data_IF_352028232644
#
_entry.id   IF_352028232644
#
_cell.length_a   1.000
_cell.length_b   1.000
_cell.length_c   1.000
_cell.angle_alpha   90.00
_cell.angle_beta   90.00
_cell.angle_gamma   90.00
#
_symmetry.space_group_name_H-M   'P 1'
#
loop_
_entity.id
_entity.type
_entity.pdbx_description
1 polymer ?
#
# COMPACT_ATOMS: atom_id res chain seq x y z
N UNK A 1 9.58 -13.97 20.67
CA UNK A 1 8.53 -12.63 19.93
C UNK A 1 6.97 -13.66 19.61
N UNK A 2 5.97 -12.41 19.79
CA UNK A 2 4.55 -12.79 19.47
C UNK A 2 4.12 -12.54 18.25
N UNK A 3 4.38 -11.47 17.61
CA UNK A 3 4.06 -10.60 16.26
C UNK A 3 5.42 -9.96 15.60
N UNK A 4 5.91 -9.98 14.56
CA UNK A 4 6.89 -9.47 14.05
C UNK A 4 5.85 -8.48 12.61
N UNK A 5 6.29 -6.82 12.47
CA UNK A 5 5.84 -6.57 11.65
C UNK A 5 6.84 -5.62 10.21
N UNK A 6 7.02 -5.97 9.07
CA UNK A 6 7.91 -5.45 8.36
C UNK A 6 6.63 -3.99 7.38
N UNK A 7 7.29 -2.83 7.51
CA UNK A 7 6.72 -1.72 7.40
C UNK A 7 7.80 -0.76 7.04
N UNK A 8 7.68 0.82 5.97
CA UNK A 8 8.21 1.88 5.85
C UNK A 8 8.01 2.85 7.14
N UNK A 9 8.30 2.92 8.19
CA UNK A 9 7.70 4.24 9.29
C UNK A 9 8.05 5.39 8.78
N UNK A 10 9.82 5.44 7.60
CA UNK A 10 10.41 6.59 7.52
C UNK A 10 9.99 6.91 6.10
N UNK A 11 9.30 6.55 5.40
CA UNK A 11 8.91 6.98 4.14
C UNK A 11 9.98 6.47 3.16
N UNK A 12 11.56 6.17 3.74
CA UNK A 12 12.69 6.15 3.08
C UNK A 12 13.09 4.85 1.85
N UNK A 13 12.28 4.30 1.87
CA UNK A 13 12.26 3.24 0.60
C UNK A 13 12.83 1.92 1.11
N UNK A 14 13.02 1.68 2.43
CA UNK A 14 13.36 0.65 3.07
C UNK A 14 12.56 0.25 4.50
N UNK A 15 12.13 -1.32 4.22
CA UNK A 15 11.02 -1.51 5.21
C UNK A 15 11.92 -1.95 6.45
N UNK A 16 11.12 -1.36 7.69
CA UNK A 16 12.09 -1.44 8.97
C UNK A 16 11.03 -2.64 9.67
N UNK A 17 11.62 -2.94 10.99
CA UNK A 17 10.94 -4.13 11.41
C UNK A 17 10.44 -3.70 13.07
N UNK A 18 8.97 -3.78 13.47
CA UNK A 18 8.60 -3.68 14.85
C UNK A 18 8.58 -5.03 15.21
N UNK A 19 8.97 -5.06 16.57
CA UNK A 19 9.08 -6.74 17.55
C UNK A 19 8.10 -6.70 18.32
N UNK A 20 7.52 -7.16 18.88
CA UNK A 20 6.26 -7.55 20.16
C UNK A 20 6.85 -8.86 20.84
N UNK A 21 7.17 -7.80 21.66
CA UNK A 21 7.84 -8.93 23.19
C UNK A 21 7.24 -9.24 24.09
N UNK A 22 7.54 -10.50 24.81
CA UNK A 22 6.64 -10.62 26.06
C UNK A 22 7.41 -10.80 27.06
N UNK A 23 8.63 -10.46 27.17
CA UNK A 23 9.29 -10.35 28.50
C UNK A 23 10.36 -9.31 28.46
N UNK A 24 10.80 -8.63 27.25
CA UNK A 24 11.84 -7.74 27.03
C UNK A 24 10.63 -6.12 26.54
N UNK A 25 11.24 -5.21 26.23
CA UNK A 25 10.19 -4.09 25.58
C UNK A 25 10.47 -4.60 24.15
N UNK A 26 9.13 -4.11 23.60
CA UNK A 26 9.34 -4.16 22.03
C UNK A 26 10.33 -3.54 21.66
N UNK A 27 10.63 -3.76 20.22
CA UNK A 27 11.77 -3.16 19.44
C UNK A 27 11.16 -2.36 18.15
N UNK A 28 11.77 -1.34 17.44
CA UNK A 28 11.33 -0.96 16.61
C UNK A 28 12.83 -0.80 15.83
N UNK A 29 13.33 -1.83 14.83
CA UNK A 29 14.17 -1.47 13.97
C UNK A 29 14.89 -0.67 12.86
N UNK A 30 14.99 0.44 12.68
CA UNK A 30 15.50 1.13 11.84
C UNK A 30 16.32 0.95 10.51
N UNK A 31 15.64 0.67 9.48
CA UNK A 31 16.42 0.12 8.28
C UNK A 31 17.23 1.84 7.97
N UNK A 32 17.69 1.33 7.36
CA UNK A 32 19.04 2.76 6.29
C UNK A 32 19.34 2.20 5.18
N UNK A 33 19.43 1.08 4.92
CA UNK A 33 19.79 0.43 3.63
C UNK A 33 21.13 -0.30 4.57
N UNK A 34 22.09 -0.21 5.64
CA UNK A 34 22.53 -1.28 6.00
C UNK A 34 22.24 -2.20 7.29
N UNK A 35 23.26 -2.81 7.39
CA UNK A 35 23.16 -4.02 8.56
C UNK A 35 24.32 -3.57 9.38
N UNK A 36 23.73 -3.97 10.85
CA UNK A 36 22.89 -4.00 11.59
C UNK A 36 21.57 -3.11 11.43
N UNK A 37 20.67 -3.37 11.72
CA UNK A 37 19.63 -2.60 11.76
C UNK A 37 19.38 -1.74 13.49
N UNK A 38 19.12 -0.20 12.71
CA UNK A 38 19.29 0.37 14.49
C UNK A 38 17.96 0.41 15.42
N UNK A 39 18.14 -0.06 16.78
CA UNK A 39 16.73 -0.49 17.36
C UNK A 39 16.41 1.48 17.80
N UNK A 40 15.34 1.78 17.20
CA UNK A 40 15.01 3.05 17.85
C UNK A 40 13.99 2.91 18.84
N UNK A 41 13.34 1.83 19.27
CA UNK A 41 12.64 1.84 20.05
C UNK A 41 12.02 2.86 20.93
N UNK A 42 13.12 3.30 21.80
CA UNK A 42 13.49 4.55 23.03
C UNK A 42 13.15 5.71 22.16
N UNK A 43 13.60 5.99 21.41
CA UNK A 43 13.59 7.34 20.44
C UNK A 43 12.07 7.24 20.27
N UNK A 44 11.37 6.66 19.76
CA UNK A 44 9.81 6.74 19.39
C UNK A 44 9.21 6.54 20.71
N UNK A 45 9.38 5.96 21.69
CA UNK A 45 8.73 5.87 22.49
C UNK A 45 7.54 4.40 22.42
N UNK A 46 8.00 3.73 21.12
CA UNK A 46 7.55 2.23 21.03
C UNK A 46 7.95 0.93 21.83
N UNK A 47 8.98 1.60 22.42
CA UNK A 47 8.94 0.10 23.39
C UNK A 47 8.31 -0.58 24.34
N UNK A 48 6.90 -0.03 24.07
CA UNK A 48 6.05 -0.37 25.02
C UNK A 48 6.45 -0.13 26.45
N UNK A 49 5.09 -0.17 27.62
CA UNK A 49 5.70 -0.23 29.02
C UNK A 49 6.48 -1.04 29.57
N UNK A 50 8.21 -0.81 29.26
CA UNK A 50 8.87 -1.18 29.88
C UNK A 50 8.93 -1.15 31.55
N UNK A 51 9.48 -2.50 32.07
CA UNK A 51 9.41 -2.80 33.67
C UNK A 51 7.77 -2.21 34.06
N UNK A 52 6.80 -2.51 33.29
CA UNK A 52 5.54 -2.61 33.96
C UNK A 52 4.39 -3.68 34.31
N UNK A 53 5.36 -4.69 33.85
CA UNK A 53 4.59 -6.39 33.58
C UNK A 53 3.80 -6.49 32.71
N UNK A 54 3.43 -5.43 31.40
CA UNK A 54 2.67 -5.41 30.38
C UNK A 54 3.54 -6.38 29.14
N UNK A 55 2.71 -7.19 28.56
CA UNK A 55 2.73 -8.16 27.32
C UNK A 55 2.33 -7.65 26.40
N UNK A 56 3.12 -7.08 25.18
CA UNK A 56 2.70 -7.00 23.45
C UNK A 56 2.29 -7.96 22.56
N UNK A 57 1.22 -8.89 23.02
CA UNK A 57 0.84 -9.91 21.56
C UNK A 57 0.72 -9.39 20.13
N UNK A 58 0.01 -8.16 19.71
CA UNK A 58 -0.91 -7.92 18.70
C UNK A 58 -0.06 -6.72 18.33
N UNK A 59 0.42 -6.12 16.87
CA UNK A 59 0.44 -5.12 16.60
C UNK A 59 -0.57 -4.64 15.05
N UNK A 60 -0.49 -3.76 14.88
CA UNK A 60 -1.14 -3.50 13.25
C UNK A 60 -0.74 -1.83 12.97
N UNK A 61 -0.30 -1.99 11.54
CA UNK A 61 0.24 -0.92 11.07
C UNK A 61 -0.99 -0.24 10.07
N UNK A 62 -1.17 1.08 9.80
CA UNK A 62 -2.26 1.55 9.17
C UNK A 62 -1.86 3.14 8.56
N UNK A 63 -2.00 3.57 7.59
CA UNK A 63 -2.05 5.44 7.91
C UNK A 63 -3.62 5.80 8.18
N UNK A 64 -3.45 5.86 9.29
CA UNK A 64 -4.71 6.04 9.95
C UNK A 64 -5.43 7.80 10.00
N UNK A 65 -4.23 8.64 9.67
CA UNK A 65 -4.63 9.85 9.58
C UNK A 65 -4.88 10.57 8.12
N UNK A 66 -4.28 9.76 7.20
CA UNK A 66 -4.20 10.02 5.53
C UNK A 66 -3.03 10.67 5.41
N UNK A 67 -2.24 10.91 5.99
CA UNK A 67 -0.91 11.80 6.04
C UNK A 67 0.37 10.74 5.31
N UNK A 68 -0.04 9.81 4.92
CA UNK A 68 1.14 9.17 3.91
C UNK A 68 2.23 8.47 5.13
N UNK A 69 2.15 8.95 6.28
CA UNK A 69 3.19 8.03 7.30
C UNK A 69 2.26 6.95 8.10
N UNK A 70 2.32 5.97 8.23
CA UNK A 70 2.30 4.36 8.75
C UNK A 70 2.40 4.56 10.07
N UNK A 71 1.10 4.82 10.81
CA UNK A 71 0.66 4.21 12.32
C UNK A 71 1.13 3.00 12.54
N UNK A 72 1.26 2.65 14.21
CA UNK A 72 1.37 1.40 14.67
C UNK A 72 0.20 1.81 15.63
N UNK A 73 -0.06 0.39 15.64
CA UNK A 73 -1.42 -0.01 17.04
C UNK A 73 -1.06 -1.28 17.57
N UNK A 74 -0.65 -0.99 19.16
CA UNK A 74 -0.35 -1.85 19.64
C UNK A 74 -1.07 -2.31 20.84
N UNK A 75 -1.24 -4.18 21.17
CA UNK A 75 -2.54 -4.10 21.98
C UNK A 75 -1.66 -5.06 22.72
N UNK A 76 -1.71 -4.36 24.52
CA UNK A 76 -0.65 -5.08 25.45
C UNK A 76 -2.01 -6.11 26.10
N UNK A 77 -1.65 -7.13 26.70
CA UNK A 77 -2.73 -8.02 27.18
C UNK A 77 -3.03 -7.71 28.81
N UNK A 78 -4.27 -6.88 28.73
CA UNK A 78 -4.72 -6.47 30.08
C UNK A 78 -4.50 -4.76 29.96
N UNK A 79 -4.06 -4.38 29.14
CA UNK A 79 -3.82 -3.03 28.63
C UNK A 79 -4.36 -2.31 27.84
N UNK A 80 -4.78 -1.23 27.55
CA UNK A 80 -5.31 -0.22 26.51
C UNK A 80 -4.94 -0.29 25.55
N UNK A 81 -5.33 -0.62 24.17
CA UNK A 81 -4.37 -0.68 22.74
C UNK A 81 -3.98 0.81 23.10
N UNK A 82 -2.78 1.03 22.35
CA UNK A 82 -1.81 2.31 22.14
C UNK A 82 -1.93 2.56 20.38
N UNK A 83 -2.10 3.68 20.06
CA UNK A 83 -2.21 4.36 18.59
C UNK A 83 -0.70 5.30 19.01
N UNK A 84 0.44 5.15 17.76
CA UNK A 84 1.51 5.83 17.82
C UNK A 84 0.91 6.19 16.39
N UNK A 85 0.81 7.58 16.47
CA UNK A 85 1.00 8.48 15.42
C UNK A 85 2.14 8.80 14.84
N UNK A 86 1.99 8.73 13.84
CA UNK A 86 3.59 8.80 12.75
C UNK A 86 4.03 9.92 12.04
N UNK A 87 4.72 10.61 12.34
CA UNK A 87 4.95 11.89 12.06
C UNK A 87 6.43 12.22 11.25
N UNK A 88 7.10 10.93 11.50
CA UNK A 88 8.25 11.25 10.63
C UNK A 88 8.35 10.87 9.01
N UNK A 89 7.51 9.60 8.91
CA UNK A 89 7.02 9.09 7.32
C UNK A 89 6.52 10.55 6.41
N UNK A 90 5.94 11.67 7.30
CA UNK A 90 5.30 13.11 6.67
C UNK A 90 6.44 13.69 6.30
N UNK A 91 8.08 13.54 6.49
CA UNK A 91 9.34 14.31 5.98
C UNK A 91 9.27 13.88 4.19
N UNK A 92 8.96 12.92 3.97
CA UNK A 92 9.05 11.96 2.87
C UNK A 92 8.02 11.69 1.96
N UNK A 93 7.97 11.24 0.64
CA UNK A 93 6.70 10.99 -0.64
C UNK A 93 6.62 9.55 0.05
N UNK A 94 5.32 9.61 -0.49
CA UNK A 94 4.65 8.23 -0.73
C UNK A 94 3.53 7.64 -1.45
N UNK A 95 3.68 6.62 -2.06
CA UNK A 95 2.58 5.88 -2.67
C UNK A 95 1.67 5.13 -2.46
N UNK A 96 0.19 4.89 -2.27
CA UNK A 96 -0.54 3.60 -1.38
C UNK A 96 -1.25 3.50 -2.47
N UNK A 97 -1.20 1.88 -2.92
CA UNK A 97 -2.35 1.14 -3.85
C UNK A 97 -3.29 0.42 -2.96
N UNK A 98 -4.53 0.70 -3.46
CA UNK A 98 -6.05 -0.15 -3.22
C UNK A 98 -5.65 -1.13 -4.68
N UNK A 99 -5.61 -2.06 -4.52
CA UNK A 99 -5.37 -3.48 -5.22
C UNK A 99 -7.03 -4.02 -5.51
N UNK A 100 -8.04 -3.89 -6.57
CA UNK A 100 -8.86 -4.65 -6.71
C UNK A 100 -8.76 -5.75 -7.17
N UNK A 101 -9.46 -6.77 -6.70
CA UNK A 101 -9.63 -7.85 -7.25
C UNK A 101 -11.12 -8.59 -8.16
N UNK A 102 -11.53 -9.90 -8.61
CA UNK A 102 -12.46 -9.77 -8.99
C UNK A 102 -13.11 -11.10 -8.33
N UNK A 103 -13.90 -11.69 -8.13
CA UNK A 103 -14.82 -12.54 -7.52
C UNK A 103 -13.90 -13.67 -7.98
N UNK A 104 -13.79 -14.53 -6.69
CA UNK A 104 -13.91 -14.54 -5.47
C UNK A 104 -13.36 -13.91 -4.38
N UNK A 105 -12.21 -12.92 -4.86
CA UNK A 105 -11.11 -12.45 -4.30
C UNK A 105 -11.02 -11.45 -4.77
N UNK A 106 -12.34 -10.18 -4.04
CA UNK A 106 -12.18 -8.96 -4.60
C UNK A 106 -11.26 -7.92 -4.03
N UNK A 107 -10.46 -8.35 -2.56
CA UNK A 107 -9.41 -8.07 -2.19
C UNK A 107 -8.32 -8.25 -2.65
N UNK A 108 -8.10 -9.07 -3.43
CA UNK A 108 -6.84 -9.35 -4.39
C UNK A 108 -5.60 -9.87 -3.43
N UNK A 109 -6.24 -10.74 -2.22
CA UNK A 109 -5.15 -11.47 -1.57
C UNK A 109 -4.26 -12.56 -1.80
N UNK A 110 -2.83 -11.96 -1.68
CA UNK A 110 -2.10 -12.97 -2.40
C UNK A 110 -1.22 -12.10 -3.49
N UNK A 111 -2.07 -11.43 -3.87
CA UNK A 111 -1.22 -9.64 -5.27
C UNK A 111 -0.65 -9.34 -4.91
N UNK A 112 0.47 -9.55 -6.09
CA UNK A 112 2.38 -9.09 -5.14
C UNK A 112 1.96 -7.44 -6.42
N UNK A 113 2.85 -6.36 -5.91
CA UNK A 113 3.06 -4.94 -6.03
C UNK A 113 4.11 -5.02 -6.32
N UNK A 114 5.19 -4.73 -7.07
CA UNK A 114 6.45 -4.23 -7.34
C UNK A 114 6.53 -2.80 -7.72
N UNK A 115 7.18 -1.84 -7.33
CA UNK A 115 7.35 -0.63 -7.40
C UNK A 115 8.60 -0.24 -7.80
N UNK A 116 9.05 0.31 -8.92
CA UNK A 116 9.94 0.70 -9.33
C UNK A 116 10.12 2.57 -8.64
N UNK A 117 11.58 3.07 -8.50
CA UNK A 117 11.19 4.42 -8.26
C UNK A 117 13.23 4.37 -8.47
N UNK A 118 13.23 5.23 -9.29
CA UNK A 118 14.88 5.18 -9.83
C UNK A 118 15.31 4.03 -10.01
N UNK A 119 16.67 3.65 -9.60
CA UNK A 119 17.14 2.23 -9.38
C UNK A 119 16.66 1.08 -8.62
N UNK A 120 15.35 1.42 -7.88
CA UNK A 120 15.43 0.83 -6.46
C UNK A 120 13.77 -0.16 -6.97
N UNK A 121 13.82 -1.20 -6.74
CA UNK A 121 12.47 -2.20 -6.53
C UNK A 121 12.30 -2.36 -5.33
N UNK A 122 10.79 -2.08 -4.87
CA UNK A 122 10.11 -2.40 -3.82
C UNK A 122 9.02 -3.46 -4.08
N UNK A 123 9.41 -4.18 -3.73
CA UNK A 123 8.15 -5.41 -3.30
C UNK A 123 7.07 -5.56 -1.79
N UNK A 124 5.83 -5.51 -2.13
CA UNK A 124 4.67 -5.92 -1.31
C UNK A 124 3.93 -6.70 -1.67
N UNK A 125 3.21 -7.35 -0.71
CA UNK A 125 2.56 -8.50 -1.00
C UNK A 125 0.76 -7.82 -0.47
N UNK A 126 0.27 -8.32 -0.52
CA UNK A 126 -1.77 -8.05 -0.37
C UNK A 126 -1.50 -9.22 0.26
N UNK A 127 -1.81 -9.51 1.90
CA UNK A 127 -2.02 -11.14 2.62
C UNK A 127 -2.67 -10.56 3.53
N UNK A 128 -3.91 -11.60 4.26
CA UNK A 128 -4.49 -11.48 5.13
C UNK A 128 -4.48 -12.40 5.84
N UNK A 129 -4.89 -12.32 7.30
CA UNK A 129 -4.66 -13.38 8.20
C UNK A 129 -3.09 -13.91 8.76
N UNK A 130 -2.39 -12.94 9.66
CA UNK A 130 -0.98 -13.04 10.11
C UNK A 130 0.21 -12.43 10.57
N UNK A 131 -0.94 -10.93 10.58
CA UNK A 131 0.21 -10.09 10.20
C UNK A 131 1.07 -9.70 12.34
N UNK A 132 0.31 -10.11 13.11
CA UNK A 132 0.58 -10.67 14.24
C UNK A 132 -0.67 -10.99 15.11
N UNK A 133 -0.43 -11.58 15.97
CA UNK A 133 -0.69 -12.27 16.97
C UNK A 133 -2.92 -11.79 17.14
N UNK A 134 -3.72 -12.20 16.60
CA UNK A 134 -5.05 -11.88 16.41
C UNK A 134 -5.30 -10.25 15.56
N UNK A 135 -4.36 -10.10 14.91
CA UNK A 135 -4.54 -8.44 14.02
C UNK A 135 -4.33 -8.90 12.56
N UNK A 136 -4.91 -7.79 11.98
CA UNK A 136 -4.47 -7.54 10.83
C UNK A 136 -3.93 -5.96 10.41
N UNK A 137 -2.94 -5.91 9.48
CA UNK A 137 -2.62 -4.46 9.04
C UNK A 137 -3.51 -4.32 8.11
N UNK A 138 -3.78 -2.82 7.38
CA UNK A 138 -4.84 -2.58 6.17
C UNK A 138 -4.10 -3.36 4.90
N UNK A 139 -5.45 -3.17 4.41
CA UNK A 139 -5.23 -4.13 2.66
C UNK A 139 -4.41 -3.29 1.75
N UNK A 140 -4.16 -1.72 2.41
CA UNK A 140 -3.75 -1.04 1.21
C UNK A 140 -1.96 -1.16 1.04
N UNK A 141 -1.61 -1.49 -0.04
CA UNK A 141 -0.36 -1.21 0.08
C UNK A 141 0.38 -0.06 0.24
N UNK A 142 1.24 -0.06 0.57
CA UNK A 142 2.22 1.02 1.21
C UNK A 142 3.70 1.21 0.92
N UNK A 143 4.27 2.17 -0.09
CA UNK A 143 5.58 2.31 -0.65
C UNK A 143 6.06 3.92 -0.14
N UNK A 144 7.10 3.72 0.26
CA UNK A 144 7.76 5.01 0.52
C UNK A 144 8.57 5.54 -0.76
N UNK A 145 8.45 6.29 -0.95
CA UNK A 145 9.02 7.53 -2.13
C UNK A 145 10.26 7.78 -2.07
N UNK A 146 10.90 8.43 -0.54
CA UNK A 146 12.09 9.47 -0.23
C UNK A 146 11.37 11.09 -1.24
N UNK A 147 12.36 11.02 -1.51
CA UNK A 147 12.27 12.52 -2.35
C UNK A 147 11.83 12.28 -3.93
N UNK A 148 11.38 11.47 -4.58
CA UNK A 148 10.63 10.72 -5.77
C UNK A 148 9.45 11.07 -5.49
N UNK A 149 8.84 12.06 -6.43
CA UNK A 149 7.54 12.57 -7.05
C UNK A 149 6.18 11.22 -7.80
N UNK A 150 7.24 10.85 -7.96
CA UNK A 150 6.63 9.91 -8.70
C UNK A 150 6.78 8.32 -8.26
N UNK A 151 6.10 7.12 -8.80
CA UNK A 151 6.91 6.03 -8.99
C UNK A 151 7.03 5.65 -10.69
N UNK A 152 8.23 4.87 -11.52
CA UNK A 152 8.53 4.88 -12.44
C UNK A 152 7.83 3.77 -13.23
N UNK A 153 7.65 2.52 -12.37
CA UNK A 153 6.73 1.79 -12.63
C UNK A 153 5.92 1.02 -11.62
N UNK A 154 5.07 0.39 -11.68
CA UNK A 154 4.27 -0.18 -10.75
C UNK A 154 3.64 -1.45 -11.66
N UNK A 155 4.20 -2.80 -11.38
CA UNK A 155 3.46 -4.00 -11.75
C UNK A 155 3.24 -4.73 -10.69
N UNK A 156 1.80 -4.78 -10.98
CA UNK A 156 0.96 -6.17 -10.16
C UNK A 156 0.31 -7.06 -10.53
N UNK A 157 0.70 -7.80 -9.94
CA UNK A 157 0.38 -9.52 -10.15
C UNK A 157 -0.83 -9.86 -9.74
N UNK A 158 -1.91 -10.48 -9.87
CA UNK A 158 -2.75 -11.50 -9.16
C UNK A 158 -2.52 -12.77 -8.89
N UNK A 159 -3.33 -13.24 -7.62
CA UNK A 159 -2.99 -14.42 -7.42
C UNK A 159 -3.43 -15.47 -8.83
N UNK A 160 -2.76 -16.40 -9.05
CA UNK A 160 -3.18 -17.19 -10.00
C UNK A 160 -2.20 -17.12 -11.27
N UNK A 161 -1.88 -15.92 -11.38
CA UNK A 161 -0.69 -15.97 -12.67
C UNK A 161 -1.58 -15.06 -13.46
N UNK A 162 -3.19 -15.52 -13.92
CA UNK A 162 -3.47 -14.94 -15.49
C UNK A 162 -4.08 -13.37 -15.56
N UNK A 163 -2.82 -12.51 -14.58
CA UNK A 163 -3.43 -10.68 -14.52
C UNK A 163 -1.99 -10.21 -14.05
N UNK A 164 -1.85 -9.60 -15.28
CA UNK A 164 -1.04 -8.70 -14.40
C UNK A 164 -1.41 -6.95 -15.24
N UNK A 165 -0.96 -6.28 -14.47
CA UNK A 165 -0.48 -4.92 -14.95
C UNK A 165 0.51 -4.65 -14.68
N UNK A 166 0.82 -3.23 -16.05
CA UNK A 166 2.11 -2.32 -15.39
C UNK A 166 1.40 -0.90 -15.57
N UNK A 167 1.70 0.05 -14.96
CA UNK A 167 1.31 1.15 -14.80
C UNK A 167 2.54 1.91 -14.84
N UNK A 168 2.87 3.24 -15.18
CA UNK A 168 3.89 4.13 -15.20
C UNK A 168 3.75 5.34 -15.01
N UNK A 169 4.98 6.28 -14.47
CA UNK A 169 4.74 7.45 -14.17
C UNK A 169 3.27 7.87 -13.60
N UNK A 170 3.14 6.92 -12.63
CA UNK A 170 2.15 7.42 -11.59
C UNK A 170 3.27 8.88 -10.62
N UNK A 171 1.80 9.30 -9.93
CA UNK A 171 2.62 10.78 -9.18
C UNK A 171 2.62 10.17 -7.48
N UNK A 172 3.56 10.33 -6.84
CA UNK A 172 3.73 10.49 -5.12
C UNK A 172 2.51 11.29 -4.64
N UNK A 173 2.53 11.06 -3.27
CA UNK A 173 1.66 11.60 -2.46
C UNK A 173 0.17 11.61 -2.65
N UNK A 174 -0.17 10.20 -3.51
CA UNK A 174 -1.64 9.93 -3.49
C UNK A 174 -2.28 8.26 -3.44
N UNK A 175 -2.92 7.86 -3.21
CA UNK A 175 -3.96 6.51 -2.48
C UNK A 175 -4.26 6.72 -4.38
N UNK A 176 -3.81 5.40 -5.03
CA UNK A 176 -4.03 5.01 -6.20
C UNK A 176 -5.60 3.61 -6.18
N UNK A 177 -6.35 3.67 -6.74
CA UNK A 177 -7.13 2.07 -7.07
C UNK A 177 -6.71 1.32 -8.14
N UNK A 178 -5.65 0.32 -8.24
CA UNK A 178 -5.70 -0.16 -9.35
C UNK A 178 -6.44 -1.65 -9.38
N UNK A 179 -7.31 -1.31 -10.38
CA UNK A 179 -8.46 -2.50 -11.12
C UNK A 179 -7.26 -3.71 -11.78
N UNK A 180 -8.07 -4.73 -11.40
CA UNK A 180 -7.89 -6.15 -12.37
C UNK A 180 -8.36 -5.73 -14.10
N UNK A 181 -7.24 -6.24 -14.79
CA UNK A 181 -7.81 -5.72 -16.17
C UNK A 181 -8.77 -6.15 -17.10
N UNK A 182 -9.84 -7.01 -16.26
CA UNK A 182 -11.12 -7.77 -16.54
C UNK A 182 -12.21 -6.17 -16.26
N UNK A 183 -11.78 -5.51 -15.34
CA UNK A 183 -12.90 -4.16 -15.03
C UNK A 183 -12.47 -2.98 -15.34
N UNK A 184 -11.29 -3.31 -16.78
CA UNK A 184 -10.97 -1.79 -17.05
C UNK A 184 -12.11 -1.33 -18.26
N UNK A 185 -11.90 0.07 -18.30
CA UNK A 185 -13.19 0.84 -19.01
C UNK A 185 -14.54 0.36 -18.56
N UNK A 186 -14.99 -0.17 -17.89
CA UNK A 186 -16.24 -0.17 -17.34
C UNK A 186 -16.63 0.65 -15.92
N UNK A 187 -16.45 1.63 -15.89
CA UNK A 187 -16.60 2.80 -15.20
C UNK A 187 -17.37 2.46 -14.25
N UNK A 188 -19.03 2.29 -14.60
CA UNK A 188 -20.16 2.44 -13.56
C UNK A 188 -20.34 0.82 -13.08
N UNK A 189 -19.35 -0.49 -13.56
CA UNK A 189 -19.26 -1.28 -12.69
C UNK A 189 -20.66 -2.05 -13.23
N UNK A 190 -20.86 -1.86 -14.32
CA UNK A 190 -22.51 -2.71 -14.92
C UNK A 190 -22.32 -4.17 -15.24
N UNK A 191 -20.78 -4.43 -15.72
CA UNK A 191 -20.64 -5.27 -16.89
C UNK A 191 -20.26 -5.36 -18.43
N UNK A 192 -20.63 -4.03 -18.66
CA UNK A 192 -20.97 -3.40 -20.29
C UNK A 192 -20.39 -2.15 -20.37
N UNK A 193 -19.56 -2.38 -21.48
CA UNK A 193 -18.41 -1.06 -21.73
C UNK A 193 -19.54 -0.21 -22.76
N UNK A 194 -20.21 0.88 -22.43
CA UNK A 194 -21.13 1.41 -23.39
C UNK A 194 -20.62 2.81 -23.50
N UNK A 195 -21.64 3.55 -23.49
CA UNK A 195 -22.16 5.14 -23.38
C UNK A 195 -21.76 5.71 -22.67
N UNK A 196 -22.03 5.37 -21.23
CA UNK A 196 -21.46 6.00 -20.11
C UNK A 196 -20.38 5.54 -19.71
N UNK A 197 -19.69 4.44 -20.11
CA UNK A 197 -18.49 4.41 -19.69
C UNK A 197 -16.79 5.38 -20.84
N UNK A 198 -17.92 5.49 -21.57
CA UNK A 198 -17.21 6.77 -22.55
C UNK A 198 -16.89 8.17 -22.55
N UNK A 199 -18.35 8.34 -21.96
CA UNK A 199 -18.20 9.78 -20.83
C UNK A 199 -17.79 9.53 -19.62
N UNK A 200 -16.96 8.73 -18.98
CA UNK A 200 -16.58 8.74 -17.82
C UNK A 200 -15.10 9.00 -18.26
N UNK A 201 -14.58 8.25 -19.28
CA UNK A 201 -13.15 8.26 -19.69
C UNK A 201 -13.53 9.79 -20.33
N UNK A 202 -14.25 9.92 -21.32
CA UNK A 202 -13.70 11.60 -21.55
C UNK A 202 -13.91 12.65 -20.61
N UNK A 203 -14.52 12.38 -19.44
CA UNK A 203 -14.66 13.31 -18.49
C UNK A 203 -12.97 12.96 -17.56
N UNK A 204 -12.14 11.96 -17.64
CA UNK A 204 -10.65 11.69 -17.03
C UNK A 204 -9.64 12.19 -17.99
N UNK A 205 -10.01 12.67 -19.35
CA UNK A 205 -9.05 13.11 -20.01
C UNK A 205 -7.81 13.76 -19.79
N UNK A 206 -6.80 13.48 -20.09
CA UNK A 206 -4.96 13.98 -19.51
C UNK A 206 -4.86 13.14 -18.56
N UNK A 207 -3.69 13.80 -17.80
CA UNK A 207 -2.94 12.89 -16.48
C UNK A 207 -4.05 12.25 -15.84
N UNK A 208 -3.83 11.01 -15.23
CA UNK A 208 -4.62 10.46 -14.22
C UNK A 208 -4.79 11.21 -12.92
N UNK A 209 -6.14 10.92 -12.60
CA UNK A 209 -6.28 11.25 -11.19
C UNK A 209 -6.78 10.20 -10.56
N UNK A 210 -6.81 10.53 -9.05
CA UNK A 210 -7.42 9.12 -8.17
C UNK A 210 -9.08 9.23 -8.59
N UNK A 211 -9.64 8.04 -8.88
CA UNK A 211 -10.71 8.33 -9.18
C UNK A 211 -10.95 7.85 -10.32
N UNK A 212 -10.00 8.09 -11.36
CA UNK A 212 -10.12 7.87 -13.16
C UNK A 212 -9.10 6.65 -13.46
N UNK A 213 -8.55 6.30 -12.79
CA UNK A 213 -7.13 4.73 -13.41
C UNK A 213 -8.22 3.62 -14.00
N UNK A 214 -9.40 3.69 -13.59
CA UNK A 214 -10.11 2.83 -14.18
C UNK A 214 -9.77 2.86 -16.09
N UNK A 215 -9.84 4.06 -16.29
CA UNK A 215 -10.41 4.25 -17.84
C UNK A 215 -8.44 4.67 -17.90
N UNK A 216 -7.70 4.79 -17.42
CA UNK A 216 -6.37 4.45 -17.82
C UNK A 216 -5.80 2.87 -18.02
N UNK A 217 -6.12 2.82 -19.38
CA UNK A 217 -6.60 0.97 -20.14
C UNK A 217 -4.94 1.00 -20.24
N UNK A 218 -4.02 1.51 -20.84
CA UNK A 218 -2.80 1.01 -21.06
C UNK A 218 -1.74 1.31 -20.09
N UNK A 219 -2.25 2.00 -18.80
CA UNK A 219 -1.39 2.48 -17.81
C UNK A 219 -0.08 3.36 -17.99
N UNK A 220 -0.19 4.32 -18.79
CA UNK A 220 1.13 5.14 -18.93
C UNK A 220 0.50 6.51 -18.04
N UNK A 221 -0.55 6.25 -17.57
CA UNK A 221 -0.48 7.89 -16.49
C UNK A 221 -1.51 9.17 -16.92
N UNK A 222 -1.98 8.61 -18.30
CA UNK A 222 -2.66 9.55 -18.96
C UNK A 222 -3.81 9.38 -20.07
N UNK A 223 -4.76 9.50 -19.33
CA UNK A 223 -5.83 9.19 -20.43
C UNK A 223 -6.45 9.48 -21.80
N UNK A 224 -6.27 9.08 -22.50
CA UNK A 224 -5.79 9.94 -24.13
C UNK A 224 -6.65 9.34 -25.21
N UNK A 225 -6.30 8.91 -26.19
CA UNK A 225 -6.68 8.82 -27.41
C UNK A 225 -6.17 6.51 -27.96
N UNK A 226 -5.43 6.91 -27.00
CA UNK A 226 -5.01 5.29 -26.60
C UNK A 226 -5.90 4.10 -26.13
N UNK A 227 -6.33 5.14 -24.55
CA UNK A 227 -7.24 4.53 -23.75
C UNK A 227 -8.84 4.71 -24.10
N UNK A 228 -9.38 5.62 -25.15
CA UNK A 228 -10.33 5.73 -25.88
C UNK A 228 -10.16 4.22 -27.12
N UNK A 229 -8.97 4.33 -27.54
CA UNK A 229 -9.26 3.03 -28.78
C UNK A 229 -9.53 1.71 -28.15
N UNK A 230 -8.50 1.38 -26.72
CA UNK A 230 -9.01 0.66 -26.10
C UNK A 230 -10.24 -0.27 -25.18
N UNK A 231 -11.17 1.24 -25.10
CA UNK A 231 -12.63 1.09 -24.52
C UNK A 231 -13.08 0.96 -25.79
N UNK A 232 -13.13 1.48 -27.07
CA UNK A 232 -13.82 0.93 -28.12
C UNK A 232 -13.40 -0.69 -28.70
N UNK A 233 -12.69 -1.03 -28.79
CA UNK A 233 -12.29 -2.60 -28.60
C UNK A 233 -13.16 -3.57 -27.88
N UNK A 234 -13.56 -2.97 -26.70
CA UNK A 234 -14.48 -3.93 -25.97
C UNK A 234 -15.55 -3.48 -25.60
N UNK A 235 -16.24 -2.60 -26.59
CA UNK A 235 -17.49 -1.98 -26.87
C UNK A 235 -18.48 -3.08 -27.02
N UNK A 236 -19.54 -3.22 -26.12
CA UNK A 236 -20.84 -4.34 -26.07
C UNK A 236 -21.20 -5.08 -24.92
#
# INVERSE_FOLDING_TARGET
SWGSIFFDFTNNGWLDLYVNNQFLPNTLYKNTGEFPLNDVAAETNTQGLFGTGKVSYSSAVADVTGNGAIDLLVNDLGGKAQLFINHEGTKRNWIRFHVIGTHPNHHAIGANVDTRIGDRWQYREIYAGGNTYTSQNELIVHVGAGDATHADEIVVNWPGGSATRTLTNYPANRLWTIYHPDQLGDGNGDGVINVLDLLGLLGGWGTVQPGSEIYDMNGDGVINVMDLLMLLQNWG
#
